data_IF_095446596865
#
_entry.id   IF_095446596865
#
_cell.length_a   1.000
_cell.length_b   1.000
_cell.length_c   1.000
_cell.angle_alpha   90.00
_cell.angle_beta   90.00
_cell.angle_gamma   90.00
#
_symmetry.space_group_name_H-M   'P 1'
#
loop_
_entity.id
_entity.type
_entity.pdbx_description
1 polymer ?
#
# COMPACT_ATOMS: atom_id res chain seq x y z
N UNK A 1 -23.57 1.01 -12.58
CA UNK A 1 -22.22 0.64 -12.99
C UNK A 1 -21.60 0.64 -11.46
N UNK A 2 -21.75 -0.46 -10.67
CA UNK A 2 -21.13 -0.98 -9.64
C UNK A 2 -19.68 -0.94 -9.89
N UNK A 3 -18.75 -0.05 -9.29
CA UNK A 3 -16.93 -0.14 -9.42
C UNK A 3 -16.87 -1.42 -8.34
N UNK A 4 -17.09 -2.42 -8.53
CA UNK A 4 -16.60 -3.76 -7.45
C UNK A 4 -15.17 -3.55 -7.88
N UNK A 5 -14.24 -2.40 -7.69
CA UNK A 5 -13.03 -2.42 -7.39
C UNK A 5 -12.96 -3.23 -6.02
N UNK A 6 -12.65 -4.23 -5.99
CA UNK A 6 -12.60 -5.14 -4.65
C UNK A 6 -11.62 -4.20 -3.82
N UNK A 7 -12.42 -3.69 -2.68
CA UNK A 7 -12.01 -2.94 -1.48
C UNK A 7 -10.93 -3.36 -0.62
N UNK A 8 -9.68 -3.65 -1.59
CA UNK A 8 -8.58 -3.71 -0.97
C UNK A 8 -7.77 -3.10 -1.43
N UNK A 9 -6.99 -2.20 -0.33
CA UNK A 9 -6.11 -0.70 0.04
C UNK A 9 -5.00 -1.32 0.63
N UNK A 10 -4.01 -0.70 -0.14
CA UNK A 10 -2.03 -0.88 0.29
C UNK A 10 -1.97 0.26 0.77
N UNK A 11 -0.73 0.43 1.98
CA UNK A 11 -0.51 1.63 2.20
C UNK A 11 0.81 1.90 0.87
N UNK A 12 1.01 2.84 0.26
CA UNK A 12 1.97 2.94 -0.58
C UNK A 12 3.11 4.16 -0.25
N UNK A 13 4.18 4.63 0.18
CA UNK A 13 5.45 5.16 -0.55
C UNK A 13 6.28 5.37 -1.50
N UNK A 14 5.60 6.63 -2.06
CA UNK A 14 7.18 6.38 -3.24
C UNK A 14 8.01 6.40 -2.96
N UNK A 15 8.82 7.34 -1.49
CA UNK A 15 9.50 7.39 -1.13
C UNK A 15 10.58 6.21 -0.88
N UNK A 16 9.83 5.31 -0.17
CA UNK A 16 10.14 3.89 -0.14
C UNK A 16 10.57 3.04 -0.99
N UNK A 17 9.66 2.78 -1.97
CA UNK A 17 9.52 2.45 -3.50
C UNK A 17 11.10 3.10 -4.53
N UNK A 18 11.63 4.57 -3.47
CA UNK A 18 12.56 4.67 -4.38
C UNK A 18 13.95 4.28 -3.81
N UNK A 19 13.95 4.46 -2.39
CA UNK A 19 15.46 3.90 -1.35
C UNK A 19 15.37 2.42 -1.93
N UNK A 20 14.19 1.86 -1.55
CA UNK A 20 14.04 0.40 -0.82
C UNK A 20 14.35 -0.45 -2.42
N UNK A 21 14.78 -0.65 -3.29
CA UNK A 21 14.12 -1.58 -4.33
C UNK A 21 12.97 -1.79 -4.91
N UNK A 22 11.80 -0.90 -4.84
CA UNK A 22 10.60 -1.20 -5.58
C UNK A 22 9.24 -1.72 -4.66
N UNK A 23 10.52 -1.99 -2.73
CA UNK A 23 9.50 -2.11 -1.81
C UNK A 23 9.05 -1.22 -0.95
N UNK A 24 7.87 -0.59 -1.76
CA UNK A 24 7.29 0.93 -1.55
C UNK A 24 6.04 0.60 -0.43
N UNK A 25 5.90 -0.90 -0.44
CA UNK A 25 4.34 -1.31 -0.26
C UNK A 25 4.47 -1.61 1.08
N UNK A 26 3.28 -1.25 2.30
CA UNK A 26 3.46 -1.51 3.39
C UNK A 26 3.05 -3.14 4.00
N UNK A 27 3.41 -3.63 4.28
CA UNK A 27 3.19 -5.29 5.01
C UNK A 27 3.24 -4.96 6.58
N UNK A 28 2.21 -5.58 7.60
CA UNK A 28 1.62 -5.87 9.27
C UNK A 28 3.05 -6.52 9.45
N UNK A 29 3.16 -7.35 8.85
CA UNK A 29 4.28 -8.56 9.72
C UNK A 29 5.75 -8.19 9.22
N UNK A 30 6.34 -7.81 7.93
CA UNK A 30 7.44 -7.62 7.14
C UNK A 30 7.57 -5.98 7.18
N UNK A 31 6.95 -5.28 7.71
CA UNK A 31 7.26 -3.72 7.16
C UNK A 31 7.54 -2.80 5.85
N UNK A 32 8.03 -2.47 5.04
CA UNK A 32 7.85 -1.82 3.82
C UNK A 32 8.65 -3.31 2.67
N UNK A 33 7.81 -3.63 2.33
CA UNK A 33 8.16 -5.06 0.89
C UNK A 33 7.41 -4.88 -0.46
N UNK A 34 7.49 -5.57 -1.39
CA UNK A 34 7.10 -5.54 -2.62
C UNK A 34 5.76 -5.20 -2.79
N UNK A 35 4.90 -5.34 -3.57
CA UNK A 35 3.29 -5.19 -4.08
C UNK A 35 2.68 -6.71 -3.49
N UNK A 36 3.76 -7.50 -4.43
CA UNK A 36 3.36 -9.11 -3.96
C UNK A 36 3.36 -9.41 -2.27
N UNK A 37 3.75 -9.13 -1.54
CA UNK A 37 4.05 -9.18 -0.18
C UNK A 37 3.52 -8.32 0.78
N UNK A 38 2.68 -7.55 -0.11
CA UNK A 38 1.98 -6.57 0.19
C UNK A 38 0.71 -6.24 1.17
N UNK A 39 0.72 -5.57 2.80
CA UNK A 39 -0.46 -5.53 3.41
C UNK A 39 -2.14 -5.67 2.77
N UNK A 40 -3.03 -6.32 2.08
CA UNK A 40 -4.06 -5.99 1.52
C UNK A 40 -5.31 -5.48 3.08
N UNK A 41 -5.57 -4.13 2.98
CA UNK A 41 -6.64 -4.06 4.01
C UNK A 41 -7.77 -3.63 3.38
N UNK A 42 -8.90 -3.82 3.85
CA UNK A 42 -10.52 -3.47 3.76
C UNK A 42 -10.12 -2.07 3.92
N UNK A 43 -11.32 -1.89 3.33
CA UNK A 43 -11.87 0.17 3.49
C UNK A 43 -12.19 0.23 4.91
N UNK A 44 -12.65 -0.55 5.73
CA UNK A 44 -12.97 -0.83 6.87
C UNK A 44 -12.07 -0.72 8.04
N UNK A 45 -10.95 -1.76 7.61
CA UNK A 45 -9.42 -1.95 7.99
C UNK A 45 -8.61 -0.60 8.17
N UNK A 46 -8.46 -0.18 6.84
CA UNK A 46 -7.59 0.63 6.39
C UNK A 46 -7.64 2.26 6.99
N UNK A 47 -9.14 2.49 7.00
CA UNK A 47 -9.79 3.49 8.26
C UNK A 47 -9.39 3.45 9.36
N UNK A 48 -9.33 2.13 10.33
CA UNK A 48 -8.94 2.27 11.54
C UNK A 48 -6.88 2.05 11.60
N UNK A 49 -6.69 1.31 10.28
CA UNK A 49 -5.36 1.06 10.47
C UNK A 49 -4.47 2.44 10.26
N UNK A 50 -3.76 2.59 11.34
CA UNK A 50 -2.68 3.99 11.32
C UNK A 50 -1.75 3.75 10.07
N UNK A 51 -1.92 4.66 9.51
CA UNK A 51 -0.58 5.23 8.82
C UNK A 51 0.60 4.69 8.99
N UNK A 52 1.92 3.45 8.88
CA UNK A 52 2.69 3.26 9.36
C UNK A 52 3.75 4.96 8.57
N UNK A 53 5.13 4.39 9.76
CA UNK A 53 6.12 5.89 9.51
C UNK A 53 6.78 5.38 8.51
N UNK A 54 6.73 6.11 7.29
CA UNK A 54 7.53 6.16 6.35
C UNK A 54 8.74 7.06 6.05
N UNK A 55 9.92 7.20 5.23
CA UNK A 55 10.69 8.06 5.09
C UNK A 55 10.20 8.79 4.59
N UNK A 56 10.07 10.47 5.15
CA UNK A 56 9.48 11.44 3.92
C UNK A 56 7.70 11.43 4.73
N UNK A 57 7.17 10.81 5.36
CA UNK A 57 6.04 10.90 5.56
C UNK A 57 4.80 11.17 4.68
N UNK A 58 5.22 9.87 3.53
CA UNK A 58 4.50 9.92 2.64
C UNK A 58 3.75 9.06 2.36
N UNK A 59 3.44 8.02 2.92
CA UNK A 59 2.28 7.12 3.04
C UNK A 59 1.42 7.34 3.13
N UNK A 60 0.55 6.96 1.52
CA UNK A 60 -0.90 6.97 1.13
C UNK A 60 -1.71 5.61 0.83
N UNK A 61 -2.71 5.34 1.60
CA UNK A 61 -3.40 4.47 1.32
C UNK A 61 -4.08 4.64 -0.56
N UNK A 62 -3.65 3.53 -0.95
CA UNK A 62 -3.94 3.53 -2.48
C UNK A 62 -4.31 2.22 -2.82
N UNK A 63 -5.29 1.97 -3.95
CA UNK A 63 -5.93 0.85 -4.05
C UNK A 63 -5.14 -0.57 -4.41
N UNK A 64 -5.52 -1.40 -4.07
CA UNK A 64 -4.43 -3.12 -4.60
C UNK A 64 -4.35 -3.02 -6.54
N UNK A 65 -5.63 -2.40 -7.18
CA UNK A 65 -5.49 -2.28 -8.20
C UNK A 65 -4.73 -1.20 -9.19
N UNK A 66 -5.21 -0.25 -8.45
CA UNK A 66 -4.03 1.10 -8.87
C UNK A 66 -2.56 1.12 -8.76
N UNK A 67 -2.20 0.31 -8.00
CA UNK A 67 -0.95 -0.12 -7.50
C UNK A 67 -0.74 -1.00 -7.98
N UNK A 68 -1.11 -2.10 -8.53
CA UNK A 68 -0.92 -2.98 -9.57
C UNK A 68 -0.69 -2.86 -10.59
N UNK A 69 -1.59 -1.74 -11.50
CA UNK A 69 -1.25 -1.29 -12.60
C UNK A 69 -0.11 0.03 -12.97
N UNK A 70 0.22 0.78 -11.92
CA UNK A 70 0.91 1.44 -11.68
C UNK A 70 2.77 1.00 -11.62
N UNK A 71 2.51 -0.06 -10.59
CA UNK A 71 3.79 -0.17 -9.78
C UNK A 71 4.29 -2.14 -10.05
N UNK A 72 3.36 -2.70 -10.63
CA UNK A 72 3.19 -4.11 -10.70
C UNK A 72 4.15 -4.36 -12.10
#
# INVERSE_FOLDING_TARGET
>A
MTCEASDRWVVYSPNESAISDSAGFWSNEFGWVQLDQATQFSLEDALDAELPVSVGRDARFVTWQDAQRHYG
#
